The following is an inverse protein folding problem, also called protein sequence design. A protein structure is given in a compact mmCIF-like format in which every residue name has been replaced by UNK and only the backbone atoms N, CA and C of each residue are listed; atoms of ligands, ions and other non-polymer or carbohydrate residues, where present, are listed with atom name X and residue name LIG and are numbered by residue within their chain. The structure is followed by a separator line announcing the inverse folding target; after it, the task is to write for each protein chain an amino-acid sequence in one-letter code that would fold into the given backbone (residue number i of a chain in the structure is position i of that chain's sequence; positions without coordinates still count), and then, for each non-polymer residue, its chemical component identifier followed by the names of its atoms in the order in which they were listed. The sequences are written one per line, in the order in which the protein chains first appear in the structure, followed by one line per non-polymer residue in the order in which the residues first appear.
data_IF_162311685060
#
_entry.id   IF_162311685060
#
_cell.length_a   1.000
_cell.length_b   1.000
_cell.length_c   1.000
_cell.angle_alpha   90.00
_cell.angle_beta   90.00
_cell.angle_gamma   90.00
#
_symmetry.space_group_name_H-M   'P 1'
#
loop_
_entity.id
_entity.type
_entity.pdbx_description
1 polymer ?
#
# COMPACT_ATOMS: atom_id res chain seq x y z
N UNK A 1 56.72 -31.62 -53.89
CA UNK A 1 55.58 -30.72 -54.31
C UNK A 1 54.87 -30.12 -52.55
N UNK A 2 55.01 -28.82 -52.72
CA UNK A 2 54.36 -28.15 -51.74
C UNK A 2 53.06 -27.76 -51.76
N UNK A 3 52.08 -28.68 -50.61
CA UNK A 3 50.63 -28.39 -50.80
C UNK A 3 49.96 -26.94 -50.54
N UNK A 4 49.61 -26.46 -52.04
CA UNK A 4 49.26 -24.87 -51.72
C UNK A 4 48.35 -24.61 -50.50
N UNK A 5 49.02 -23.26 -49.85
CA UNK A 5 48.39 -23.03 -48.52
C UNK A 5 46.61 -22.49 -48.61
N UNK A 6 46.64 -22.05 -49.97
CA UNK A 6 45.16 -21.61 -50.06
C UNK A 6 43.78 -22.94 -50.48
N UNK A 7 44.60 -23.64 -50.87
CA UNK A 7 43.82 -24.80 -50.73
C UNK A 7 43.14 -25.70 -49.31
N UNK A 8 44.41 -25.61 -48.43
CA UNK A 8 44.09 -26.16 -47.12
C UNK A 8 43.46 -24.72 -46.08
N UNK A 9 43.59 -23.53 -46.71
CA UNK A 9 42.45 -22.72 -46.00
C UNK A 9 40.57 -22.56 -46.51
N UNK A 10 41.12 -23.13 -47.92
CA UNK A 10 39.62 -23.59 -48.37
C UNK A 10 39.07 -24.21 -47.76
N UNK A 11 39.62 -25.68 -47.50
CA UNK A 11 39.03 -26.85 -47.37
C UNK A 11 38.96 -27.07 -45.83
N UNK A 12 39.56 -25.55 -44.96
CA UNK A 12 39.31 -25.39 -43.24
C UNK A 12 38.50 -25.04 -43.14
N UNK A 13 38.02 -24.06 -43.75
CA UNK A 13 36.59 -22.75 -44.27
C UNK A 13 35.54 -23.73 -44.59
N UNK A 14 35.59 -24.38 -45.59
CA UNK A 14 34.35 -25.61 -45.83
C UNK A 14 34.18 -26.75 -44.46
N UNK A 15 35.18 -27.04 -44.19
CA UNK A 15 34.85 -28.03 -43.24
C UNK A 15 34.42 -27.00 -41.62
N UNK A 16 34.56 -25.51 -41.41
CA UNK A 16 33.99 -24.97 -40.50
C UNK A 16 32.37 -24.83 -41.15
N UNK A 17 32.28 -24.30 -42.15
CA UNK A 17 31.26 -23.97 -42.34
C UNK A 17 29.65 -25.11 -42.26
N UNK A 18 30.08 -26.80 -42.54
CA UNK A 18 29.43 -27.81 -42.33
C UNK A 18 29.35 -27.98 -41.00
N UNK A 19 30.75 -27.69 -39.93
CA UNK A 19 30.11 -27.69 -38.76
C UNK A 19 28.85 -26.70 -37.71
N UNK A 20 28.42 -25.74 -38.24
CA UNK A 20 27.44 -24.71 -38.26
C UNK A 20 26.51 -25.25 -38.98
N UNK A 21 26.46 -25.79 -39.91
CA UNK A 21 25.12 -26.38 -40.16
C UNK A 21 24.75 -27.81 -39.81
N UNK A 22 25.00 -28.02 -38.65
CA UNK A 22 25.00 -29.41 -37.96
C UNK A 22 24.49 -28.61 -36.67
N UNK A 23 24.66 -27.53 -36.29
CA UNK A 23 24.54 -26.42 -35.01
C UNK A 23 22.92 -26.29 -35.05
N UNK A 24 22.46 -26.36 -36.52
CA UNK A 24 20.99 -25.46 -36.36
C UNK A 24 20.00 -26.33 -36.05
N UNK A 25 20.05 -27.62 -36.27
CA UNK A 25 18.89 -28.75 -35.71
C UNK A 25 19.06 -29.38 -34.74
N UNK A 26 18.72 -28.91 -33.42
CA UNK A 26 18.23 -29.19 -32.58
C UNK A 26 16.89 -28.34 -31.47
N UNK A 27 16.33 -27.99 -32.20
CA UNK A 27 14.89 -27.61 -31.55
C UNK A 27 14.26 -29.10 -30.70
N UNK A 28 14.93 -28.88 -29.38
CA UNK A 28 14.40 -30.06 -28.74
C UNK A 28 13.64 -28.84 -27.69
N UNK A 29 12.67 -29.57 -28.61
CA UNK A 29 10.78 -28.86 -28.08
C UNK A 29 11.10 -29.08 -26.43
N UNK A 30 11.72 -28.01 -25.43
CA UNK A 30 11.51 -28.39 -24.19
C UNK A 30 10.04 -28.09 -23.12
N UNK A 31 9.34 -29.09 -23.97
CA UNK A 31 8.02 -29.03 -22.95
C UNK A 31 8.79 -29.14 -21.49
N UNK A 32 8.34 -27.83 -20.89
CA UNK A 32 8.66 -27.50 -19.84
C UNK A 32 7.56 -28.32 -18.92
N UNK A 33 7.47 -30.19 -18.95
CA UNK A 33 6.93 -30.65 -17.97
C UNK A 33 7.42 -30.68 -16.64
N UNK A 34 7.72 -29.03 -15.76
CA UNK A 34 8.12 -28.95 -14.13
C UNK A 34 6.79 -29.48 -14.00
N UNK A 35 6.34 -30.40 -13.58
CA UNK A 35 5.36 -30.54 -12.20
C UNK A 35 5.71 -30.80 -11.14
N UNK A 36 6.59 -29.83 -10.97
CA UNK A 36 6.82 -29.02 -9.92
C UNK A 36 5.55 -29.19 -8.12
N UNK A 37 5.10 -30.07 -7.83
CA UNK A 37 4.29 -30.19 -6.92
C UNK A 37 4.92 -29.05 -5.61
N UNK A 38 4.99 -28.47 -6.16
CA UNK A 38 5.31 -27.18 -4.71
C UNK A 38 3.48 -26.78 -3.87
N UNK A 39 3.54 -26.79 -3.17
CA UNK A 39 2.91 -26.25 -2.10
C UNK A 39 2.35 -25.16 -2.83
N UNK A 40 0.94 -24.99 -3.73
CA UNK A 40 -0.10 -24.48 -4.36
C UNK A 40 -0.14 -23.15 -3.60
N UNK A 41 0.36 -22.13 -3.79
CA UNK A 41 0.07 -20.70 -3.35
C UNK A 41 -1.59 -20.81 -2.57
N UNK A 42 -2.36 -20.74 -2.01
CA UNK A 42 -3.03 -20.32 -1.85
C UNK A 42 -3.85 -19.06 -2.87
N UNK A 43 -5.49 -19.44 -3.83
CA UNK A 43 -5.69 -18.55 -3.93
C UNK A 43 -5.93 -16.82 -3.61
N UNK A 44 -5.67 -16.05 -4.31
CA UNK A 44 -5.92 -14.75 -3.64
C UNK A 44 -7.39 -14.60 -3.77
N UNK A 45 -7.99 -13.56 -2.58
CA UNK A 45 -9.14 -13.07 -2.72
C UNK A 45 -9.74 -12.22 -3.93
N UNK A 46 -10.55 -12.48 -4.63
CA UNK A 46 -10.83 -11.62 -5.80
C UNK A 46 -11.41 -10.07 -5.20
N UNK A 47 -10.60 -8.96 -5.36
CA UNK A 47 -11.28 -7.61 -5.13
C UNK A 47 -12.53 -7.35 -6.01
N UNK A 48 -13.57 -6.53 -5.23
CA UNK A 48 -14.37 -5.89 -5.77
C UNK A 48 -14.75 -4.43 -5.83
N UNK A 49 -14.17 -4.22 -7.20
CA UNK A 49 -14.22 -2.56 -7.62
C UNK A 49 -15.44 -1.79 -6.90
N UNK A 50 -16.73 -2.22 -6.98
CA UNK A 50 -17.58 -1.90 -6.98
C UNK A 50 -17.95 -1.25 -5.72
N UNK A 51 -17.14 -2.49 -4.70
CA UNK A 51 -17.61 -2.32 -3.22
C UNK A 51 -16.82 -1.40 -2.69
N UNK A 52 -15.19 -1.33 -3.48
CA UNK A 52 -14.19 0.11 -2.91
C UNK A 52 -15.25 1.25 -3.72
N UNK A 53 -15.82 1.39 -4.50
CA UNK A 53 -16.14 2.16 -5.23
C UNK A 53 -17.49 2.98 -4.19
N UNK A 54 -18.11 2.14 -3.66
CA UNK A 54 -19.27 2.38 -2.53
C UNK A 54 -18.42 2.93 -1.16
N UNK A 55 -17.59 2.46 -0.91
CA UNK A 55 -17.26 3.21 0.48
C UNK A 55 -16.36 4.54 -0.23
N UNK A 56 -15.82 4.72 -1.39
CA UNK A 56 -15.48 5.78 -1.80
C UNK A 56 -16.67 6.78 -1.74
N UNK A 57 -18.05 6.50 -1.94
CA UNK A 57 -19.33 7.46 -2.27
C UNK A 57 -19.91 7.65 -0.48
N UNK A 58 -19.25 6.73 0.27
CA UNK A 58 -20.16 6.82 1.64
C UNK A 58 -18.97 7.66 2.69
N UNK A 59 -17.65 7.81 2.17
CA UNK A 59 -16.67 8.36 2.90
C UNK A 59 -17.21 10.00 2.46
N UNK A 60 -17.18 10.47 1.14
CA UNK A 60 -17.45 11.51 0.79
C UNK A 60 -19.03 12.34 1.00
N UNK A 61 -20.09 11.35 1.05
CA UNK A 61 -21.15 11.52 1.69
C UNK A 61 -21.32 12.51 3.17
N UNK A 62 -20.24 12.57 4.06
CA UNK A 62 -20.22 13.20 5.14
C UNK A 62 -19.85 14.51 4.70
N UNK A 63 -18.89 14.63 3.70
CA UNK A 63 -18.61 15.84 3.30
C UNK A 63 -16.70 15.87 3.95
N UNK A 64 -16.22 17.22 3.67
CA UNK A 64 -14.52 17.35 3.60
C UNK A 64 -14.28 16.85 4.98
N UNK A 65 -14.09 15.56 5.41
CA UNK A 65 -13.06 14.89 6.58
C UNK A 65 -12.10 15.83 7.27
N UNK A 66 -12.35 17.00 7.33
CA UNK A 66 -11.35 18.02 8.29
C UNK A 66 -11.14 18.06 9.51
N UNK A 67 -9.88 18.02 10.15
CA UNK A 67 -9.04 17.90 11.03
C UNK A 67 -10.01 18.83 12.58
N UNK A 68 -10.83 18.40 12.81
CA UNK A 68 -11.51 19.12 14.33
C UNK A 68 -13.00 19.67 13.77
N UNK A 69 -13.60 18.95 12.63
CA UNK A 69 -15.11 19.39 12.10
C UNK A 69 -15.90 18.12 12.91
N UNK A 70 -17.22 18.57 12.47
CA UNK A 70 -18.01 17.14 12.85
C UNK A 70 -18.17 16.32 11.79
N UNK A 71 -17.43 16.67 10.60
CA UNK A 71 -17.46 15.77 9.70
C UNK A 71 -16.65 14.54 9.94
N UNK A 72 -15.30 14.92 11.00
CA UNK A 72 -14.11 14.02 10.87
C UNK A 72 -14.86 12.99 11.91
N UNK A 73 -15.27 13.50 13.36
CA UNK A 73 -16.12 12.39 14.10
C UNK A 73 -17.13 11.59 13.57
N UNK A 74 -17.80 11.94 12.51
CA UNK A 74 -18.85 11.45 12.17
C UNK A 74 -18.04 9.80 11.08
N UNK A 75 -17.21 10.53 10.00
CA UNK A 75 -16.70 9.38 9.27
C UNK A 75 -15.57 8.89 10.08
N UNK A 76 -15.09 8.59 10.79
CA UNK A 76 -14.47 8.35 11.96
C UNK A 76 -14.39 7.26 12.47
N UNK A 77 -16.35 7.42 13.46
CA UNK A 77 -17.29 6.69 13.83
C UNK A 77 -17.95 5.55 12.51
N UNK A 78 -18.01 6.33 11.63
CA UNK A 78 -18.29 5.30 10.72
C UNK A 78 -17.31 4.63 9.83
N UNK A 79 -16.13 4.72 10.07
CA UNK A 79 -14.92 3.85 9.65
C UNK A 79 -14.53 2.92 10.66
N UNK A 80 -14.32 3.43 12.08
CA UNK A 80 -14.26 2.15 13.30
C UNK A 80 -15.65 1.27 13.47
N UNK A 81 -17.01 1.55 13.18
CA UNK A 81 -17.95 0.43 13.22
C UNK A 81 -17.84 -0.28 11.95
N UNK A 82 -17.52 -0.24 10.73
CA UNK A 82 -17.53 -0.85 9.52
C UNK A 82 -16.17 -2.03 9.91
N UNK A 83 -14.64 -1.17 10.91
CA UNK A 83 -13.94 -1.87 10.74
C UNK A 83 -13.76 -2.76 11.89
N UNK A 84 -14.83 -2.74 13.12
CA UNK A 84 -15.35 -3.79 13.76
C UNK A 84 -15.97 -4.87 13.42
N UNK A 85 -17.20 -4.54 12.67
CA UNK A 85 -17.30 -5.50 11.84
C UNK A 85 -17.09 -6.69 11.59
N UNK A 86 -15.26 -6.50 11.23
CA UNK A 86 -14.35 -6.83 9.76
C UNK A 86 -13.36 -7.64 10.83
N UNK A 87 -12.46 -6.85 11.17
CA UNK A 87 -11.08 -7.17 12.10
C UNK A 87 -11.57 -8.16 13.50
N UNK A 88 -10.39 -8.41 14.31
CA UNK A 88 -10.09 -9.20 15.33
C UNK A 88 -10.29 -8.45 16.55
N UNK A 89 -9.60 -7.02 15.62
CA UNK A 89 -9.74 -6.10 17.18
C UNK A 89 -8.91 -4.81 16.29
N UNK A 90 -10.15 -3.73 16.94
CA UNK A 90 -9.75 -2.42 16.44
C UNK A 90 -9.92 -1.35 17.83
N UNK A 91 -8.60 -0.70 17.47
CA UNK A 91 -7.97 0.46 18.20
C UNK A 91 -8.38 1.40 17.39
N UNK A 92 -9.07 2.75 18.32
CA UNK A 92 -9.31 3.87 17.60
C UNK A 92 -8.01 4.98 18.81
N UNK A 93 -6.76 5.48 18.51
CA UNK A 93 -5.89 6.40 19.15
C UNK A 93 -5.96 7.51 18.98
N UNK A 94 -7.00 8.00 19.59
CA UNK A 94 -6.82 9.69 19.97
C UNK A 94 -5.90 10.43 20.46
N UNK A 95 -5.20 11.62 19.89
CA UNK A 95 -4.28 12.01 20.45
C UNK A 95 -4.52 14.02 20.19
N UNK A 96 -4.07 14.76 20.59
CA UNK A 96 -3.93 16.27 20.25
C UNK A 96 -2.33 16.49 19.14
N UNK A 97 -2.04 16.54 18.11
CA UNK A 97 -0.98 17.23 17.06
C UNK A 97 -1.09 18.76 16.98
N UNK A 98 0.11 19.13 17.41
CA UNK A 98 0.71 20.49 16.86
C UNK A 98 0.74 20.66 15.07
N UNK A 99 -0.03 21.32 14.49
CA UNK A 99 -0.02 21.67 13.17
C UNK A 99 0.86 22.81 12.64
N UNK A 100 1.38 23.17 11.98
CA UNK A 100 1.60 24.71 11.37
C UNK A 100 1.15 25.81 12.30
N UNK A 101 1.60 27.41 12.56
CA UNK A 101 1.11 28.52 13.00
C UNK A 101 0.83 27.59 14.73
N UNK A 102 1.36 26.17 15.29
CA UNK A 102 1.07 26.21 16.48
C UNK A 102 -0.50 25.55 16.74
N UNK A 103 -1.07 25.28 15.75
CA UNK A 103 -2.75 24.93 15.51
C UNK A 103 -2.80 23.45 16.37
N UNK A 104 -3.33 23.17 17.56
CA UNK A 104 -3.86 22.42 18.24
C UNK A 104 -5.09 21.90 17.59
N UNK A 105 -4.39 20.37 17.17
CA UNK A 105 -5.61 19.41 16.16
C UNK A 105 -5.96 18.09 16.97
N UNK A 106 -7.01 17.79 16.77
CA UNK A 106 -7.47 16.24 17.29
C UNK A 106 -7.14 15.12 16.13
N UNK A 107 -6.50 14.05 16.25
CA UNK A 107 -6.32 13.65 15.59
C UNK A 107 -7.08 12.67 15.90
N UNK A 108 -7.63 11.30 14.93
CA UNK A 108 -7.79 9.89 15.04
C UNK A 108 -7.45 8.88 14.35
N UNK A 109 -6.18 8.08 14.60
CA UNK A 109 -5.97 7.04 14.04
C UNK A 109 -6.88 6.10 14.41
N UNK A 110 -7.14 5.29 12.95
CA UNK A 110 -8.04 3.86 13.31
C UNK A 110 -7.29 3.03 12.99
N UNK A 111 -6.98 1.71 13.75
CA UNK A 111 -6.16 0.75 13.69
C UNK A 111 -6.84 -0.44 13.28
N UNK A 112 -7.30 -1.25 12.45
CA UNK A 112 -7.57 -2.76 12.49
C UNK A 112 -6.69 -3.40 12.05
N UNK A 113 -6.55 -4.70 13.25
CA UNK A 113 -5.76 -5.70 13.45
C UNK A 113 -6.35 -7.23 12.89
N UNK A 114 -5.91 -8.05 12.69
CA UNK A 114 -6.48 -9.06 11.70
C UNK A 114 -5.28 -10.28 12.53
N UNK A 115 -5.36 -11.17 12.73
CA UNK A 115 -4.73 -12.27 13.53
C UNK A 115 -4.21 -11.84 14.25
N UNK A 116 -3.84 -10.68 15.66
CA UNK A 116 -3.01 -10.21 16.21
C UNK A 116 -2.34 -10.74 17.12
N UNK A 117 -2.26 -12.33 16.90
CA UNK A 117 -1.39 -13.28 18.03
C UNK A 117 0.00 -13.40 17.06
N UNK A 118 -0.45 -13.04 15.45
CA UNK A 118 0.71 -13.62 15.00
C UNK A 118 2.31 -12.62 15.09
N UNK A 119 2.68 -13.52 14.59
CA UNK A 119 4.48 -12.94 15.14
C UNK A 119 5.29 -12.22 13.98
N UNK A 120 4.55 -12.38 12.72
CA UNK A 120 4.71 -11.77 11.60
C UNK A 120 3.82 -10.69 11.00
N UNK A 121 4.05 -9.55 10.68
CA UNK A 121 2.92 -8.83 10.53
C UNK A 121 2.94 -7.79 9.37
N UNK A 122 1.88 -7.63 8.71
CA UNK A 122 2.02 -6.64 7.27
C UNK A 122 1.33 -5.59 7.75
N UNK A 123 1.58 -4.10 7.84
CA UNK A 123 0.78 -2.39 7.74
C UNK A 123 0.48 -2.64 6.51
N UNK A 124 -0.53 -2.27 6.50
CA UNK A 124 -1.29 -1.68 5.09
C UNK A 124 -1.59 -0.17 6.26
N UNK A 125 -1.37 0.98 5.09
CA UNK A 125 -1.92 2.74 5.46
C UNK A 125 -2.33 3.23 4.53
N UNK A 126 -3.03 3.95 4.81
CA UNK A 126 -3.91 4.73 3.86
C UNK A 126 -4.08 6.68 5.10
N UNK A 127 -4.06 7.34 4.90
CA UNK A 127 -4.73 8.60 5.18
C UNK A 127 -5.75 8.54 4.66
N UNK A 128 -6.50 9.63 5.65
CA UNK A 128 -8.35 9.51 5.75
C UNK A 128 -8.61 10.79 5.80
N UNK A 129 -8.06 11.27 6.10
CA UNK A 129 -8.52 13.25 6.83
C UNK A 129 -8.71 13.90 4.96
N UNK A 130 -9.14 14.96 5.13
CA UNK A 130 -9.12 15.98 3.60
C UNK A 130 -8.53 17.08 4.65
N UNK A 131 -7.42 17.46 3.04
CA UNK A 131 -7.14 18.78 3.38
C UNK A 131 -7.66 20.30 3.28
N UNK A 132 -7.83 20.95 4.50
CA UNK A 132 -8.63 22.09 4.78
C UNK A 132 -9.00 23.41 3.32
N UNK A 133 -7.93 23.52 2.42
CA UNK A 133 -8.02 24.54 1.46
C UNK A 133 -7.70 23.75 0.24
N UNK A 134 -7.61 23.96 -0.97
CA UNK A 134 -7.69 23.67 -2.16
C UNK A 134 -6.49 24.59 -2.96
N UNK A 135 -5.38 24.94 -2.33
CA UNK A 135 -4.53 25.75 -2.70
C UNK A 135 -3.91 25.25 -3.89
N UNK A 136 -4.10 24.71 -4.61
CA UNK A 136 -3.78 24.28 -6.14
C UNK A 136 -4.40 24.64 -7.12
N UNK A 137 -6.07 24.85 -6.77
CA UNK A 137 -7.16 25.39 -7.51
C UNK A 137 -6.46 27.14 -8.34
N UNK A 138 -6.45 27.18 -9.51
CA UNK A 138 -6.22 28.73 -10.15
C UNK A 138 -7.24 29.64 -9.69
N UNK A 139 -6.66 30.83 -9.16
CA UNK A 139 -7.73 31.66 -8.37
C UNK A 139 -7.55 31.42 -6.96
N UNK A 140 -6.93 30.81 -6.42
CA UNK A 140 -6.27 30.49 -4.97
C UNK A 140 -7.37 30.43 -4.05
N UNK A 141 -7.70 29.56 -3.23
CA UNK A 141 -8.79 30.09 -2.19
C UNK A 141 -8.84 29.16 -1.10
N UNK A 142 -9.41 29.19 0.05
CA UNK A 142 -9.83 28.38 1.30
C UNK A 142 -11.23 27.59 0.86
N UNK A 143 -11.48 27.20 -0.84
CA UNK A 143 -12.15 25.97 -1.09
C UNK A 143 -11.71 24.87 -0.37
N UNK A 144 -12.56 24.57 0.73
CA UNK A 144 -13.24 22.76 0.72
C UNK A 144 -13.40 22.41 -0.92
N UNK A 145 -12.69 20.89 -0.56
CA UNK A 145 -13.18 19.76 -1.76
C UNK A 145 -13.19 18.63 -0.98
N UNK A 146 -13.59 17.57 -1.77
CA UNK A 146 -14.33 16.34 -1.12
C UNK A 146 -13.30 15.25 -0.82
N UNK A 147 -11.93 15.53 -0.89
CA UNK A 147 -10.99 14.32 -0.52
C UNK A 147 -11.07 13.18 -1.68
N UNK A 148 -11.94 12.93 -2.68
CA UNK A 148 -12.00 11.75 -2.97
C UNK A 148 -11.06 10.37 -3.38
N UNK A 149 -10.05 11.01 -3.96
CA UNK A 149 -9.21 10.46 -4.65
C UNK A 149 -7.75 10.76 -3.56
N UNK A 150 -7.64 11.95 -2.66
CA UNK A 150 -6.74 12.57 -1.86
C UNK A 150 -7.42 12.37 -0.46
N UNK A 151 -7.26 10.55 -0.14
CA UNK A 151 -8.41 10.08 1.03
C UNK A 151 -9.20 8.98 0.85
N UNK A 152 -9.67 8.88 0.37
CA UNK A 152 -11.12 8.16 0.38
C UNK A 152 -11.06 7.28 -0.32
N UNK A 153 -10.13 7.49 -1.51
CA UNK A 153 -9.69 5.88 -2.65
C UNK A 153 -8.84 5.04 -1.83
N UNK A 154 -7.79 5.46 -0.86
CA UNK A 154 -6.85 4.22 -0.22
C UNK A 154 -7.41 3.62 0.85
N UNK A 155 -8.38 4.87 1.57
CA UNK A 155 -9.51 4.04 2.55
C UNK A 155 -10.23 2.84 2.30
N UNK A 156 -10.73 3.66 0.79
CA UNK A 156 -11.64 2.29 0.08
C UNK A 156 -11.12 0.89 -0.40
N UNK A 157 -10.11 1.19 -1.05
CA UNK A 157 -9.41 -0.14 -0.96
C UNK A 157 -8.63 -1.09 -0.05
N UNK A 158 -8.59 -0.16 1.19
CA UNK A 158 -7.95 -0.81 2.26
C UNK A 158 -9.55 -2.07 2.92
N UNK A 159 -10.55 -0.68 3.00
CA UNK A 159 -11.73 -1.61 3.63
C UNK A 159 -12.63 -2.76 3.06
N UNK A 160 -12.56 -2.83 1.16
CA UNK A 160 -12.25 -3.65 0.63
C UNK A 160 -11.51 -4.81 0.95
N UNK A 161 -10.43 -4.41 1.12
CA UNK A 161 -9.33 -5.74 1.17
C UNK A 161 -9.51 -6.34 3.20
N UNK A 162 -9.95 -5.39 4.11
CA UNK A 162 -10.66 -5.92 5.73
C UNK A 162 -11.63 -6.84 5.22
N UNK A 163 -12.39 -6.23 4.03
CA UNK A 163 -13.54 -7.41 3.80
C UNK A 163 -13.28 -8.89 3.36
N UNK A 164 -12.14 -8.96 2.20
CA UNK A 164 -11.82 -10.08 1.90
C UNK A 164 -10.96 -10.83 3.49
N UNK A 165 -10.42 -10.49 3.86
CA UNK A 165 -9.34 -10.77 5.07
C UNK A 165 -10.44 -11.52 5.79
N UNK A 166 -11.36 -10.69 6.19
CA UNK A 166 -12.71 -11.40 6.49
C UNK A 166 -13.24 -12.89 6.56
N UNK A 167 -13.64 -12.77 5.02
CA UNK A 167 -14.04 -13.92 4.14
C UNK A 167 -12.76 -14.53 4.59
N UNK A 168 -11.78 -14.56 3.95
CA UNK A 168 -10.68 -15.21 4.20
C UNK A 168 -9.78 -15.27 5.28
N UNK A 169 -9.67 -15.57 6.43
CA UNK A 169 -8.79 -15.08 7.36
C UNK A 169 -7.20 -15.16 6.81
N UNK A 170 -6.09 -14.61 6.96
CA UNK A 170 -5.02 -14.62 6.54
C UNK A 170 -4.21 -15.29 7.83
N UNK A 171 -3.26 -16.06 7.66
CA UNK A 171 -2.46 -16.75 8.82
C UNK A 171 -1.08 -15.96 8.88
N UNK A 172 -0.91 -14.74 8.21
CA UNK A 172 -0.05 -13.23 8.77
C UNK A 172 -1.02 -12.56 9.42
N UNK A 173 -0.68 -11.63 10.32
CA UNK A 173 -0.80 -11.04 10.88
C UNK A 173 -0.70 -9.62 10.20
N UNK A 174 -2.37 -8.88 9.92
CA UNK A 174 -2.25 -7.61 9.37
C UNK A 174 -2.98 -6.54 10.23
N UNK A 175 -2.24 -5.77 9.79
CA UNK A 175 -3.09 -4.52 10.33
C UNK A 175 -3.07 -3.25 9.54
N UNK A 176 -3.98 -2.52 9.48
CA UNK A 176 -4.47 -1.60 8.44
C UNK A 176 -4.78 -0.65 9.45
N UNK A 177 -4.01 0.75 9.18
CA UNK A 177 -3.81 1.44 9.76
C UNK A 177 -4.01 2.98 9.02
N UNK A 178 -5.45 3.38 9.28
CA UNK A 178 -5.91 4.46 8.88
C UNK A 178 -5.57 5.93 9.75
N UNK A 179 -4.53 6.44 8.79
CA UNK A 179 -4.03 8.08 10.05
C UNK A 179 -4.66 8.92 9.29
N UNK A 180 -4.39 9.85 10.50
CA UNK A 180 -5.07 11.26 10.61
C UNK A 180 -4.04 12.71 10.81
N UNK A 181 -4.83 13.65 10.05
CA UNK A 181 -4.05 14.69 9.98
C UNK A 181 -2.51 14.35 8.78
N UNK A 182 -2.95 13.51 7.95
CA UNK A 182 -2.06 13.63 7.21
C UNK A 182 -1.54 15.37 6.56
N UNK A 183 -2.79 15.82 5.76
CA UNK A 183 -2.97 16.69 4.64
C UNK A 183 -3.15 18.35 5.23
N UNK A 184 -2.72 18.27 6.52
CA UNK A 184 -2.59 19.48 7.18
C UNK A 184 -1.68 20.80 6.74
N UNK A 185 -0.50 20.02 6.60
CA UNK A 185 0.50 20.44 6.29
C UNK A 185 1.04 21.76 5.21
N UNK A 186 1.82 22.13 5.84
CA UNK A 186 2.13 23.24 4.48
C UNK A 186 3.74 23.07 4.32
N UNK A 187 3.71 23.61 2.96
CA UNK A 187 5.01 22.88 1.85
C UNK A 187 6.25 23.39 1.86
N UNK A 188 6.29 24.69 3.12
CA UNK A 188 7.43 25.52 3.27
C UNK A 188 7.64 25.01 5.31
N UNK A 189 7.27 24.10 5.57
CA UNK A 189 7.38 23.85 6.98
C UNK A 189 7.97 22.45 7.04
N UNK A 190 9.09 21.94 7.32
CA UNK A 190 9.48 20.78 7.47
C UNK A 190 8.29 19.93 8.44
N UNK A 191 8.27 18.68 8.36
CA UNK A 191 7.53 17.85 8.93
C UNK A 191 6.26 18.28 9.29
N UNK A 192 5.57 19.16 8.91
CA UNK A 192 4.39 19.38 8.90
C UNK A 192 3.24 18.64 8.30
N UNK A 193 3.61 17.69 7.30
CA UNK A 193 2.56 16.45 6.98
C UNK A 193 2.51 15.42 7.53
N UNK A 194 1.59 14.43 8.13
CA UNK A 194 1.77 12.95 8.56
C UNK A 194 1.58 12.92 9.64
N UNK A 195 0.57 13.74 10.38
CA UNK A 195 1.23 13.90 11.92
C UNK A 195 0.56 13.18 12.85
N UNK A 196 -0.79 12.31 12.17
CA UNK A 196 -1.22 11.03 12.61
C UNK A 196 -0.49 9.93 12.32
N UNK A 197 0.77 9.97 11.51
CA UNK A 197 1.47 8.69 11.00
C UNK A 197 2.41 8.79 12.06
N UNK A 198 3.39 10.18 12.24
CA UNK A 198 4.23 10.72 13.21
C UNK A 198 3.88 10.11 14.33
N UNK A 199 3.04 10.61 15.08
CA UNK A 199 2.19 10.31 16.35
C UNK A 199 2.20 8.38 16.74
N UNK A 200 1.78 8.09 15.67
CA UNK A 200 1.40 6.69 15.66
C UNK A 200 3.00 6.08 15.72
N UNK A 201 3.65 6.14 14.85
CA UNK A 201 5.46 5.53 15.16
C UNK A 201 5.77 5.93 16.22
N UNK A 202 5.76 6.96 17.31
CA UNK A 202 6.41 7.32 17.72
C UNK A 202 5.50 6.75 19.46
N UNK A 203 4.19 6.62 19.28
CA UNK A 203 3.14 5.60 20.18
C UNK A 203 2.80 4.12 19.59
N UNK A 204 3.31 3.48 18.99
CA UNK A 204 2.36 2.29 18.20
C UNK A 204 1.41 2.00 19.74
N UNK A 205 0.09 1.46 18.61
CA UNK A 205 -1.08 0.81 19.20
C UNK A 205 -1.00 -0.79 19.76
N UNK A 206 0.28 -1.55 19.76
CA UNK A 206 0.79 -2.50 20.37
C UNK A 206 2.16 -2.22 20.99
N UNK A 207 2.76 -2.22 21.89
CA UNK A 207 3.83 -1.98 22.50
C UNK A 207 4.88 -2.84 21.80
N UNK A 208 6.12 -2.37 21.31
CA UNK A 208 7.09 -3.26 20.68
C UNK A 208 7.52 -4.52 22.00
N UNK A 209 6.99 -5.36 21.11
CA UNK A 209 7.71 -7.13 22.02
C UNK A 209 8.67 -7.39 21.22
N UNK A 210 10.05 -7.65 21.89
CA UNK A 210 11.61 -7.09 20.83
C UNK A 210 11.31 -8.65 19.66
N UNK A 211 11.59 -8.16 18.45
CA UNK A 211 11.63 -9.00 17.56
C UNK A 211 10.72 -8.89 16.26
N UNK A 212 9.42 -7.83 16.75
CA UNK A 212 8.40 -8.07 15.67
C UNK A 212 8.61 -6.81 13.90
N UNK A 213 8.81 -7.81 13.15
CA UNK A 213 9.20 -7.01 12.06
C UNK A 213 7.72 -6.18 11.28
N UNK A 214 7.31 -4.61 10.60
CA UNK A 214 6.69 -4.68 10.12
C UNK A 214 7.07 -4.37 8.68
N UNK A 215 6.27 -4.69 7.98
CA UNK A 215 6.58 -4.40 6.35
C UNK A 215 5.48 -3.65 5.75
N UNK A 216 6.07 -2.62 5.23
CA UNK A 216 4.79 -1.27 5.32
C UNK A 216 4.48 -0.92 3.83
N UNK A 217 3.58 -1.20 3.47
CA UNK A 217 3.30 -0.35 2.03
C UNK A 217 1.86 0.59 2.02
N UNK A 218 1.96 1.36 0.89
CA UNK A 218 1.06 2.48 1.16
C UNK A 218 0.83 2.64 -0.76
N UNK A 219 -0.01 3.36 -0.69
CA UNK A 219 -1.12 3.46 -1.96
C UNK A 219 -1.29 4.85 -2.40
N UNK A 220 -0.92 5.21 -3.12
CA UNK A 220 -0.75 7.00 -3.45
C UNK A 220 0.55 7.46 -3.99
N UNK A 221 0.80 8.50 -5.01
CA UNK A 221 1.96 8.39 -5.73
C UNK A 221 3.26 8.69 -5.07
N UNK A 222 3.41 8.84 -3.89
CA UNK A 222 4.71 9.15 -2.66
C UNK A 222 4.47 8.25 -1.62
N UNK A 223 5.59 7.86 -1.78
CA UNK A 223 6.49 7.61 0.04
C UNK A 223 6.26 5.78 0.07
N UNK A 224 7.93 5.46 -0.32
CA UNK A 224 8.41 4.09 0.50
C UNK A 224 8.62 4.64 1.87
N UNK A 225 7.69 4.30 2.53
CA UNK A 225 7.72 4.02 4.28
C UNK A 225 8.75 3.52 4.89
N UNK A 226 9.81 3.89 4.72
CA UNK A 226 10.94 3.02 5.19
C UNK A 226 11.06 3.74 6.56
N UNK A 227 10.32 2.73 7.44
CA UNK A 227 10.87 2.89 9.14
C UNK A 227 11.52 2.24 9.78
N UNK A 228 12.93 3.18 9.16
CA UNK A 228 14.18 2.39 10.02
C UNK A 228 14.12 3.06 11.19
N UNK A 229 13.60 2.32 12.03
CA UNK A 229 14.27 2.24 13.63
C UNK A 229 15.50 2.08 13.61
#
# INVERSE_FOLDING_TARGET
MPLNKTAYYAMRWMIMLVVILFAACNQGNRQNTGTGTGPSAPEAPVFSADSAYAYVEQQLAFGPRIPGTPEQEACAAWLTGRLQGLADTVYVQRATVIAPQQRSLPCINIIAAFNPAAKRRILLLAHWDTRPYADKEAGGGNKKFDGADDGASGVAVLLEMARQFHAQRPETGIDILLTDVEDYGESKVEASYCLGAQYWAKNPHIPRLQGGLWRAAGYGGRTEFRFLL
#
